data_IF_757222848941
#
_entry.id   IF_757222848941
#
_cell.length_a   1.000
_cell.length_b   1.000
_cell.length_c   1.000
_cell.angle_alpha   90.00
_cell.angle_beta   90.00
_cell.angle_gamma   90.00
#
_symmetry.space_group_name_H-M   'P 1'
#
loop_
_entity.id
_entity.type
_entity.pdbx_description
1 polymer ?
#
# COMPACT_ATOMS: atom_id res chain seq x y z
N UNK A 1 25.11 22.70 0.11
CA UNK A 1 24.57 21.51 -0.44
C UNK A 1 23.45 21.38 0.52
N UNK A 2 22.25 21.81 -0.47
CA UNK A 2 20.42 21.65 0.13
C UNK A 2 20.69 19.98 -0.39
N UNK A 3 20.34 19.14 0.16
CA UNK A 3 19.64 18.09 -0.12
C UNK A 3 18.18 18.57 0.19
N UNK A 4 17.36 18.67 -1.01
CA UNK A 4 16.09 18.81 -0.92
C UNK A 4 15.36 17.69 -0.73
N UNK A 5 15.20 17.48 0.67
CA UNK A 5 14.23 16.31 0.83
C UNK A 5 12.72 17.17 0.19
N UNK A 6 12.92 16.29 -1.10
CA UNK A 6 11.54 16.75 -1.61
C UNK A 6 10.84 15.77 -0.92
N UNK A 7 9.90 16.13 0.06
CA UNK A 7 9.03 15.83 0.58
C UNK A 7 8.07 15.85 -0.41
N UNK A 8 7.54 15.08 -1.08
CA UNK A 8 6.20 14.49 -1.87
C UNK A 8 5.72 14.46 -0.52
N UNK A 9 4.53 15.50 -0.40
CA UNK A 9 3.99 15.90 0.80
C UNK A 9 2.26 15.09 0.09
N UNK A 10 2.72 13.78 0.64
CA UNK A 10 1.41 12.36 0.45
C UNK A 10 0.58 13.68 1.19
N UNK A 11 -0.91 13.21 0.23
CA UNK A 11 -1.81 13.89 0.65
C UNK A 11 -2.99 13.23 2.09
N UNK A 12 -1.98 11.62 1.77
CA UNK A 12 -2.48 10.95 3.21
C UNK A 12 -1.40 10.93 4.57
N UNK A 13 -2.29 10.86 5.49
CA UNK A 13 -1.35 10.85 6.50
C UNK A 13 -1.87 9.55 7.57
N UNK A 14 -0.39 9.56 7.22
CA UNK A 14 0.57 7.42 7.66
C UNK A 14 1.16 7.89 9.05
N UNK A 15 1.06 8.96 9.77
CA UNK A 15 1.59 8.74 11.35
C UNK A 15 1.50 7.87 11.89
N UNK A 16 -0.06 7.77 11.99
CA UNK A 16 -0.14 7.01 13.33
C UNK A 16 0.04 5.25 12.67
N UNK A 17 -0.02 5.41 11.18
CA UNK A 17 0.89 3.70 11.05
C UNK A 17 1.90 4.01 11.29
N UNK A 18 2.69 4.74 10.93
CA UNK A 18 4.15 4.45 10.95
C UNK A 18 4.67 4.53 12.53
N UNK A 19 3.60 4.89 13.78
CA UNK A 19 3.74 5.19 15.00
C UNK A 19 3.56 3.77 15.45
N UNK A 20 2.86 3.22 15.24
CA UNK A 20 2.30 1.65 15.52
C UNK A 20 3.08 0.71 14.87
N UNK A 21 3.55 0.63 13.35
CA UNK A 21 4.53 -0.07 12.90
C UNK A 21 5.27 0.35 12.37
N UNK A 22 6.75 0.69 12.73
CA UNK A 22 7.72 1.21 12.52
C UNK A 22 8.54 1.26 11.56
N UNK A 23 8.91 -0.30 10.73
CA UNK A 23 9.09 -1.03 10.21
C UNK A 23 8.42 -0.11 8.53
N UNK A 24 7.59 -0.21 8.93
CA UNK A 24 6.57 0.93 7.47
C UNK A 24 6.85 2.14 6.97
N UNK A 25 8.04 2.85 8.01
CA UNK A 25 8.65 3.55 7.05
C UNK A 25 9.21 4.05 6.15
N UNK A 26 9.90 2.37 5.69
CA UNK A 26 10.02 2.25 4.43
C UNK A 26 9.71 2.53 3.30
N UNK A 27 8.76 2.68 3.36
CA UNK A 27 7.33 3.11 2.35
C UNK A 27 7.71 4.84 2.10
N UNK A 28 7.90 5.29 3.16
CA UNK A 28 8.61 7.01 2.98
C UNK A 28 10.10 6.55 1.76
N UNK A 29 10.92 6.12 2.58
CA UNK A 29 12.09 5.63 1.33
C UNK A 29 11.77 5.16 -0.18
N UNK A 30 11.03 4.11 -0.26
CA UNK A 30 10.73 3.67 -1.16
C UNK A 30 9.72 4.65 -1.97
N UNK A 31 9.12 5.33 -1.86
CA UNK A 31 7.97 6.10 -2.40
C UNK A 31 8.07 6.51 -3.89
N UNK A 32 7.13 5.98 -4.64
CA UNK A 32 7.07 6.87 -6.09
C UNK A 32 8.36 5.36 -6.77
N UNK A 33 8.58 4.15 -6.14
CA UNK A 33 9.07 3.41 -6.75
C UNK A 33 8.00 1.98 -7.16
N UNK A 34 8.69 0.83 -7.81
CA UNK A 34 7.66 -0.80 -7.96
C UNK A 34 8.12 -0.97 -6.39
N UNK A 35 8.91 -1.87 -5.69
CA UNK A 35 9.38 -1.95 -4.72
C UNK A 35 7.90 -1.11 -3.81
N UNK A 36 7.77 -0.11 -3.38
CA UNK A 36 6.82 0.59 -2.11
C UNK A 36 5.38 0.17 -2.72
N UNK A 37 4.85 0.15 -4.29
CA UNK A 37 3.67 -0.35 -4.45
C UNK A 37 3.37 -2.35 -4.15
N UNK A 38 4.59 -2.52 -4.22
CA UNK A 38 4.36 -3.97 -4.19
C UNK A 38 4.20 -4.32 -2.44
N UNK A 39 4.87 -3.73 -1.66
CA UNK A 39 4.74 -3.56 -0.37
C UNK A 39 3.33 -3.23 0.28
N UNK A 40 2.98 -2.39 -0.31
CA UNK A 40 1.72 -1.62 0.33
C UNK A 40 0.31 -2.74 -0.39
N UNK A 41 0.73 -3.43 -1.24
CA UNK A 41 -0.05 -4.53 -2.04
C UNK A 41 -0.05 -5.49 -1.14
N UNK A 42 1.43 -6.44 -0.77
CA UNK A 42 1.66 -6.93 0.21
C UNK A 42 0.72 -6.65 1.93
N UNK A 43 1.04 -5.36 2.14
CA UNK A 43 0.09 -5.12 3.77
C UNK A 43 -1.60 -5.38 2.92
N UNK A 44 -1.92 -4.86 2.09
CA UNK A 44 -3.46 -4.69 2.18
C UNK A 44 -3.62 -6.94 2.19
N UNK A 45 -2.73 -8.08 1.62
CA UNK A 45 -2.81 -8.69 2.10
C UNK A 45 -2.02 -9.35 2.99
N UNK A 46 -2.17 -9.55 4.02
CA UNK A 46 -1.14 -9.67 5.12
C UNK A 46 -2.10 -10.20 6.02
N UNK A 47 -3.64 -10.11 5.78
CA UNK A 47 -4.47 -10.55 6.52
C UNK A 47 -4.69 -12.03 6.48
N UNK A 48 -3.99 -12.63 5.64
CA UNK A 48 -4.85 -14.19 5.08
C UNK A 48 -4.32 -15.12 6.47
N UNK A 49 -3.73 -14.88 7.31
CA UNK A 49 -3.45 -16.00 8.42
C UNK A 49 -4.16 -16.58 9.52
N UNK A 50 -5.45 -15.99 9.55
CA UNK A 50 -6.51 -16.17 10.25
C UNK A 50 -6.35 -16.44 12.23
N UNK A 51 -5.32 -15.95 12.22
CA UNK A 51 -4.73 -16.05 13.85
C UNK A 51 -4.18 -15.25 14.12
N UNK A 52 -3.77 -13.93 13.36
CA UNK A 52 -3.21 -12.60 13.96
C UNK A 52 -4.43 -11.60 13.44
N UNK A 53 -4.68 -10.77 14.14
CA UNK A 53 -5.83 -10.06 14.19
C UNK A 53 -5.29 -8.95 13.21
N UNK A 54 -5.99 -8.59 12.28
CA UNK A 54 -5.20 -8.37 10.63
C UNK A 54 -5.08 -6.79 10.86
N UNK A 55 -4.79 -5.73 10.83
CA UNK A 55 -4.51 -4.27 10.47
C UNK A 55 -6.07 -4.05 10.59
N UNK A 56 -5.94 -2.91 11.94
CA UNK A 56 -7.37 -2.29 12.40
C UNK A 56 -8.00 -1.52 11.23
N UNK A 57 -9.17 -1.67 11.08
CA UNK A 57 -9.79 -1.08 9.94
C UNK A 57 -8.94 0.34 9.65
N UNK A 58 -8.94 1.20 10.19
CA UNK A 58 -8.04 2.36 10.28
C UNK A 58 -7.00 2.47 9.70
N UNK A 59 -5.77 1.80 9.92
CA UNK A 59 -4.73 1.56 9.15
C UNK A 59 -4.77 0.49 8.11
N UNK A 60 -5.96 0.14 7.69
CA UNK A 60 -5.88 -0.92 6.51
C UNK A 60 -6.74 -0.14 5.52
N UNK A 61 -7.24 0.64 5.61
CA UNK A 61 -7.79 2.42 4.69
C UNK A 61 -6.44 3.47 4.80
N UNK A 62 -5.72 3.78 5.83
CA UNK A 62 -4.60 3.93 5.47
C UNK A 62 -3.29 3.58 4.30
N UNK A 63 -3.92 2.42 4.76
CA UNK A 63 -2.42 1.43 3.03
C UNK A 63 -3.42 1.37 1.91
N UNK A 64 -4.92 1.34 1.82
CA UNK A 64 -5.54 1.82 0.72
C UNK A 64 -5.41 2.91 0.56
N UNK A 65 -5.87 4.08 0.87
CA UNK A 65 -5.48 5.36 0.64
C UNK A 65 -3.68 5.80 0.14
N UNK A 66 -2.95 4.93 0.81
CA UNK A 66 -1.88 5.41 0.26
C UNK A 66 -1.13 4.42 -1.26
N UNK A 67 -1.54 3.30 -1.50
CA UNK A 67 -1.92 2.46 -2.38
C UNK A 67 -2.45 3.39 -3.74
N UNK A 68 -3.80 4.09 -3.78
CA UNK A 68 -4.57 4.30 -4.94
C UNK A 68 -3.76 6.46 -4.65
N UNK A 69 -2.90 6.82 -3.87
CA UNK A 69 -2.39 7.90 -4.12
C UNK A 69 -1.13 7.42 -4.88
N UNK A 70 -0.71 6.49 -4.57
CA UNK A 70 0.85 6.00 -5.55
C UNK A 70 0.56 5.40 -6.91
N UNK A 71 -1.32 4.59 -7.15
CA UNK A 71 -0.66 4.66 -8.43
C UNK A 71 -1.39 5.81 -9.32
N UNK A 72 -1.92 6.41 -8.61
CA UNK A 72 -1.89 8.24 -9.11
C UNK A 72 -0.83 9.00 -9.63
N UNK A 73 0.11 8.72 -8.58
CA UNK A 73 1.16 9.75 -8.97
C UNK A 73 2.33 8.60 -10.19
N UNK A 74 2.46 7.55 -10.12
CA UNK A 74 2.79 6.27 -10.74
C UNK A 74 2.40 5.41 -11.42
N UNK A 75 1.41 5.93 -12.61
CA UNK A 75 0.73 4.59 -13.29
C UNK A 75 1.05 3.74 -13.96
N UNK A 76 1.90 4.10 -14.09
CA UNK A 76 3.58 3.03 -14.82
C UNK A 76 3.82 1.60 -13.78
N UNK A 77 3.40 1.89 -12.62
CA UNK A 77 3.33 0.89 -11.75
C UNK A 77 1.95 0.07 -11.81
N UNK A 78 1.26 0.48 -11.95
CA UNK A 78 -0.11 -0.17 -12.08
C UNK A 78 0.06 -1.41 -12.47
N UNK A 79 0.05 -1.29 -14.14
CA UNK A 79 0.28 -2.81 -15.01
C UNK A 79 0.62 -4.10 -14.69
N UNK A 80 2.17 -3.90 -14.01
CA UNK A 80 3.36 -4.65 -14.03
C UNK A 80 2.34 -4.94 -12.86
N UNK A 81 1.64 -4.97 -12.02
CA UNK A 81 1.32 -5.38 -10.72
C UNK A 81 0.32 -6.36 -10.70
N UNK A 82 -0.44 -6.10 -12.02
CA UNK A 82 -1.91 -6.95 -12.91
C UNK A 82 -0.98 -8.56 -12.51
N UNK A 83 0.08 -9.01 -11.73
CA UNK A 83 0.27 -10.34 -11.20
C UNK A 83 -1.31 -11.16 -11.37
N UNK A 84 -1.38 -12.17 -11.72
CA UNK A 84 -2.59 -13.13 -11.63
C UNK A 84 -2.94 -13.60 -10.57
N UNK A 85 -2.54 -12.94 -9.48
CA UNK A 85 -2.99 -13.55 -8.16
C UNK A 85 -4.15 -12.51 -7.44
N UNK A 86 -5.09 -11.41 -8.43
CA UNK A 86 -6.22 -10.46 -8.60
C UNK A 86 -7.21 -10.45 -9.36
N UNK A 87 -6.93 -11.52 -10.35
CA UNK A 87 -8.15 -11.92 -11.42
C UNK A 87 -9.17 -13.04 -11.06
N UNK A 88 -8.72 -14.04 -10.61
CA UNK A 88 -9.60 -15.23 -10.44
C UNK A 88 -10.56 -15.63 -9.30
N UNK A 89 -10.47 -15.00 -8.44
CA UNK A 89 -11.30 -15.66 -7.00
C UNK A 89 -12.55 -14.49 -6.67
N UNK A 90 -12.24 -13.58 -7.18
CA UNK A 90 -13.50 -12.55 -6.60
C UNK A 90 -14.65 -12.54 -7.60
N UNK A 91 -14.45 -12.88 -8.53
CA UNK A 91 -16.02 -13.12 -9.62
C UNK A 91 -16.76 -14.49 -9.42
N UNK A 92 -16.19 -15.39 -8.66
CA UNK A 92 -16.98 -16.51 -8.44
C UNK A 92 -18.36 -16.44 -6.92
N UNK A 93 -17.95 -15.25 -6.62
CA UNK A 93 -18.83 -14.48 -5.03
C UNK A 93 -20.11 -14.30 -5.52
N UNK A 94 -20.26 -13.29 -6.80
CA UNK A 94 -21.05 -12.50 -6.80
C UNK A 94 -22.28 -12.61 -8.09
N UNK A 95 -21.75 -13.97 -8.61
CA UNK A 95 -22.78 -14.71 -9.43
C UNK A 95 -23.72 -15.55 -8.91
N UNK A 96 -25.03 -15.20 -8.32
CA UNK A 96 -25.86 -15.63 -8.31
C UNK A 96 -27.22 -15.08 -9.09
#
# INVERSE_FOLDING_TARGET
METRIMSISRKTDAEALFQRFPHLRAIDEEWGTRGCRMRLMKLMNDTRGGSRAGFPAEHARTIMLLLLEHDRLYPQYEEDAALPMWGEDHLRRYGR
#
